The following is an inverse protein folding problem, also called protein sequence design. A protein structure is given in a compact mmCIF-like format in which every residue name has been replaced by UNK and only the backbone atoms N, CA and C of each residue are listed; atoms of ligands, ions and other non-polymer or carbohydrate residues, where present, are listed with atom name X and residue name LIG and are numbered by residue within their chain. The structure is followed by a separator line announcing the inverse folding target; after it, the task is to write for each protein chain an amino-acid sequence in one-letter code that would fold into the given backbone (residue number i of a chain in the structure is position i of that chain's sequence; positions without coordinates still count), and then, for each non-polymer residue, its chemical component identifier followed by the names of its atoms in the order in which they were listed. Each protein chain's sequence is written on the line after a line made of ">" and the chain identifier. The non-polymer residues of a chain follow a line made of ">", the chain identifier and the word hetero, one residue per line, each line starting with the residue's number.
data_IF_067845454221
#
_entry.id   IF_067845454221
#
_cell.length_a   1.000
_cell.length_b   1.000
_cell.length_c   1.000
_cell.angle_alpha   90.00
_cell.angle_beta   90.00
_cell.angle_gamma   90.00
#
_symmetry.space_group_name_H-M   'P 1'
#
loop_
_entity.id
_entity.type
_entity.pdbx_description
1 polymer ?
#
# COMPACT_ATOMS: atom_id res chain seq x y z
N UNK A 1 6.73 8.07 31.11
CA UNK A 1 7.08 7.81 29.70
C UNK A 1 8.57 8.14 30.56
N UNK A 2 9.46 7.11 30.14
CA UNK A 2 10.87 7.44 30.36
C UNK A 2 12.11 7.83 29.55
N UNK A 3 12.62 8.90 29.76
CA UNK A 3 13.87 9.09 28.20
C UNK A 3 14.25 8.12 27.97
N UNK A 4 14.48 7.64 26.85
CA UNK A 4 14.86 7.02 25.74
C UNK A 4 16.35 7.60 25.95
N UNK A 5 17.57 7.01 26.86
CA UNK A 5 18.92 7.39 26.28
C UNK A 5 19.50 7.27 25.31
N UNK A 6 20.27 8.52 25.49
CA UNK A 6 21.06 8.79 24.29
C UNK A 6 22.12 7.53 24.12
N UNK A 7 21.90 7.30 23.08
CA UNK A 7 22.67 6.64 22.22
C UNK A 7 24.63 6.86 22.02
N UNK A 8 25.35 6.20 22.64
CA UNK A 8 27.00 6.75 22.45
C UNK A 8 27.34 5.99 20.89
N UNK A 9 27.83 6.72 19.81
CA UNK A 9 28.82 6.62 18.97
C UNK A 9 29.37 5.23 18.58
N UNK A 10 28.28 5.06 17.44
CA UNK A 10 29.11 4.18 16.47
C UNK A 10 28.63 4.59 15.11
N UNK A 11 29.79 5.25 14.47
CA UNK A 11 29.56 5.64 13.26
C UNK A 11 28.64 6.00 12.24
N UNK A 12 27.34 5.95 12.60
CA UNK A 12 26.18 5.49 12.08
C UNK A 12 25.44 7.28 11.95
N UNK A 13 25.28 7.65 10.67
CA UNK A 13 24.66 8.39 10.38
C UNK A 13 23.43 9.47 10.26
N UNK A 14 22.73 8.02 10.89
CA UNK A 14 21.17 8.11 10.83
C UNK A 14 21.05 9.47 11.67
N UNK A 15 20.33 10.54 10.37
CA UNK A 15 19.97 11.45 10.65
C UNK A 15 18.77 11.53 12.04
N UNK A 16 18.71 12.52 13.00
CA UNK A 16 17.56 12.43 14.08
C UNK A 16 16.02 12.63 13.12
N UNK A 17 15.12 11.79 14.01
CA UNK A 17 13.95 11.89 12.66
C UNK A 17 12.99 13.20 13.05
N UNK A 18 13.21 14.22 14.21
CA UNK A 18 12.93 15.60 14.23
C UNK A 18 13.89 16.19 12.88
N UNK A 19 14.81 16.04 12.46
CA UNK A 19 15.25 16.75 11.32
C UNK A 19 15.08 16.41 10.38
N UNK A 20 14.69 14.44 9.90
CA UNK A 20 14.52 13.79 8.86
C UNK A 20 12.54 14.98 8.66
N UNK A 21 11.82 15.12 9.13
CA UNK A 21 10.24 15.64 9.45
C UNK A 21 11.05 16.86 8.38
N UNK A 22 11.90 17.36 9.09
CA UNK A 22 12.30 18.97 8.09
C UNK A 22 12.45 18.83 7.10
N UNK A 23 13.12 17.87 6.46
CA UNK A 23 13.69 17.63 5.13
C UNK A 23 12.72 18.30 4.03
N UNK A 24 12.92 18.61 2.94
CA UNK A 24 12.16 18.55 1.67
C UNK A 24 11.67 17.35 0.81
N UNK A 25 10.61 18.02 0.36
CA UNK A 25 9.71 17.05 -0.14
C UNK A 25 10.70 15.83 -1.28
N UNK A 26 11.81 16.54 -2.14
CA UNK A 26 12.90 15.85 -2.95
C UNK A 26 13.91 14.80 -2.30
N UNK A 27 14.02 15.77 -1.01
CA UNK A 27 15.32 14.82 0.12
C UNK A 27 14.48 13.55 0.70
N UNK A 28 12.94 13.53 0.70
CA UNK A 28 12.37 12.58 1.06
C UNK A 28 12.41 11.79 0.15
N UNK A 29 11.64 12.17 -1.17
CA UNK A 29 11.84 11.20 -2.18
C UNK A 29 13.08 10.26 -2.82
N UNK A 30 14.06 11.01 -2.09
CA UNK A 30 15.35 9.48 -3.01
C UNK A 30 15.73 8.70 -1.80
N UNK A 31 14.82 8.61 -0.66
CA UNK A 31 14.87 7.71 0.33
C UNK A 31 14.00 6.66 0.17
N UNK A 32 12.69 7.09 -0.80
CA UNK A 32 11.61 6.30 -0.43
C UNK A 32 11.56 4.93 -1.50
N UNK A 33 10.44 4.45 -1.26
CA UNK A 33 10.50 2.98 -2.09
C UNK A 33 9.72 3.74 -3.70
N UNK A 34 10.28 3.24 -4.60
CA UNK A 34 10.19 3.40 -5.82
C UNK A 34 8.86 2.85 -5.96
N UNK A 35 8.40 1.49 -5.72
CA UNK A 35 7.30 1.06 -6.05
C UNK A 35 6.46 0.33 -4.68
N UNK A 36 5.60 0.53 -3.66
CA UNK A 36 4.63 0.57 -2.28
C UNK A 36 2.95 0.05 -2.84
N UNK A 37 2.98 -0.84 -1.81
CA UNK A 37 1.77 -1.65 -2.03
C UNK A 37 1.03 -1.00 -0.91
N UNK A 38 -0.37 -0.13 -0.83
CA UNK A 38 -1.24 0.65 0.02
C UNK A 38 -2.37 -0.28 0.13
N UNK A 39 -2.88 -1.12 1.27
CA UNK A 39 -3.98 -1.96 1.11
C UNK A 39 -4.81 -1.22 2.31
N UNK A 40 -5.31 0.12 1.91
CA UNK A 40 -6.70 0.39 2.66
C UNK A 40 -7.10 -0.32 2.54
N UNK A 41 -7.74 -0.54 4.32
CA UNK A 41 -9.04 -1.34 4.99
C UNK A 41 -10.18 -0.15 5.67
N UNK A 42 -11.43 -0.77 6.14
CA UNK A 42 -12.09 -0.09 6.67
C UNK A 42 -12.35 1.24 6.71
N UNK A 43 -12.31 1.63 5.63
CA UNK A 43 -13.28 3.14 4.58
C UNK A 43 -14.67 3.50 5.47
N UNK A 44 -15.81 2.51 5.81
CA UNK A 44 -16.57 3.12 6.53
C UNK A 44 -16.79 3.50 7.96
N UNK A 45 -15.75 2.90 8.74
CA UNK A 45 -15.15 3.22 9.78
C UNK A 45 -14.42 4.67 9.65
N UNK A 46 -13.36 5.15 8.93
CA UNK A 46 -12.89 5.71 8.69
C UNK A 46 -14.23 7.06 8.85
N UNK A 47 -15.06 6.82 7.59
CA UNK A 47 -16.27 7.77 7.18
C UNK A 47 -16.56 8.30 8.75
N UNK A 48 -17.28 7.20 9.66
CA UNK A 48 -18.13 7.32 10.63
C UNK A 48 -17.37 8.58 11.98
N UNK A 49 -15.75 8.04 11.76
CA UNK A 49 -15.26 8.26 12.68
C UNK A 49 -14.88 10.48 12.07
N UNK A 50 -15.37 10.24 11.40
CA UNK A 50 -15.49 11.74 10.17
C UNK A 50 -16.91 12.71 10.39
N UNK A 51 -17.95 11.42 11.36
CA UNK A 51 -19.19 12.26 11.22
C UNK A 51 -19.91 11.92 9.71
N UNK A 52 -19.50 11.26 8.80
CA UNK A 52 -20.03 10.86 7.61
C UNK A 52 -20.55 9.89 7.64
N UNK A 53 -22.47 9.86 6.78
CA UNK A 53 -23.00 8.84 6.55
C UNK A 53 -21.97 7.37 6.07
N UNK A 54 -22.24 6.57 6.42
CA UNK A 54 -21.49 4.94 5.68
C UNK A 54 -22.46 4.28 4.83
N UNK A 55 -22.96 4.94 3.78
CA UNK A 55 -23.93 4.65 2.56
C UNK A 55 -24.19 6.04 1.70
N UNK A 56 -24.10 5.47 0.88
CA UNK A 56 -24.71 6.95 -0.58
C UNK A 56 -23.86 7.45 -0.92
N UNK A 57 -24.15 8.97 -1.78
CA UNK A 57 -23.44 9.59 -2.67
C UNK A 57 -22.21 10.23 -1.55
N UNK A 58 -23.18 10.83 -0.64
CA UNK A 58 -21.97 11.46 0.51
C UNK A 58 -20.83 10.57 0.82
N UNK A 59 -21.26 8.80 1.01
CA UNK A 59 -19.45 8.30 1.55
C UNK A 59 -19.17 8.50 0.28
N UNK A 60 -19.60 8.44 -0.75
CA UNK A 60 -18.54 7.66 -1.97
C UNK A 60 -17.88 9.04 -2.37
N UNK A 61 -18.82 10.60 -2.45
CA UNK A 61 -17.35 11.79 -2.56
C UNK A 61 -16.50 11.93 -1.47
N UNK A 62 -16.88 11.87 -0.31
CA UNK A 62 -16.13 11.59 0.61
C UNK A 62 -14.63 10.83 0.76
N UNK A 63 -15.11 9.45 0.53
CA UNK A 63 -14.03 7.99 0.43
C UNK A 63 -13.17 8.85 -0.86
N UNK A 64 -13.62 9.26 -2.24
CA UNK A 64 -13.29 9.35 -3.18
C UNK A 64 -11.87 10.35 -3.08
N UNK A 65 -12.12 11.86 -2.41
CA UNK A 65 -11.85 12.84 -1.41
C UNK A 65 -10.43 12.39 -0.94
N UNK A 66 -10.70 11.42 0.06
CA UNK A 66 -9.60 11.12 1.04
C UNK A 66 -8.89 9.77 0.14
N UNK A 67 -9.19 9.25 -0.51
CA UNK A 67 -8.45 8.03 -1.97
C UNK A 67 -7.30 9.20 -2.49
N UNK A 68 -7.63 10.46 -3.20
CA UNK A 68 -6.73 11.58 -3.73
C UNK A 68 -5.95 12.08 -2.99
N UNK A 69 -6.49 12.81 -1.89
CA UNK A 69 -5.49 13.14 -0.71
C UNK A 69 -4.06 12.13 -0.78
N UNK A 70 -4.83 11.12 -0.29
CA UNK A 70 -3.62 9.82 0.19
C UNK A 70 -2.77 9.56 -0.64
N UNK A 71 -3.27 9.38 -1.60
CA UNK A 71 -2.29 9.05 -3.39
C UNK A 71 -1.65 10.25 -4.14
N UNK A 72 -1.98 11.63 -3.72
CA UNK A 72 -1.03 12.74 -3.79
C UNK A 72 0.01 12.84 -2.72
N UNK A 73 -0.09 12.65 -1.53
CA UNK A 73 0.57 12.59 -0.24
C UNK A 73 1.50 11.39 -0.60
N UNK A 74 1.26 10.48 -1.00
CA UNK A 74 2.14 8.89 -1.04
C UNK A 74 2.67 9.44 -2.63
N UNK A 75 2.53 9.84 -3.80
CA UNK A 75 3.60 10.52 -5.03
C UNK A 75 4.12 11.88 -4.58
N UNK A 76 3.53 12.62 -3.93
CA UNK A 76 4.88 14.01 -3.57
C UNK A 76 5.97 13.26 -2.28
N UNK A 77 5.98 12.14 -1.98
CA UNK A 77 6.76 11.40 -1.27
C UNK A 77 8.24 10.66 -1.78
N UNK A 78 7.60 10.48 -3.37
CA UNK A 78 8.66 9.73 -4.18
C UNK A 78 8.37 8.48 -4.43
N UNK A 79 7.30 8.02 -4.37
CA UNK A 79 6.69 6.88 -4.63
C UNK A 79 6.19 7.00 -6.12
N UNK A 80 6.79 6.26 -6.82
CA UNK A 80 6.92 6.16 -8.77
C UNK A 80 5.18 5.25 -9.27
N UNK A 81 5.08 4.08 -8.65
CA UNK A 81 4.57 3.11 -8.63
C UNK A 81 3.64 2.49 -7.32
N UNK A 82 2.52 3.38 -7.22
CA UNK A 82 1.46 2.82 -5.82
C UNK A 82 1.00 1.59 -6.70
N UNK A 83 0.30 0.50 -5.97
CA UNK A 83 -0.42 -0.65 -6.19
C UNK A 83 -1.35 -0.56 -4.92
N UNK A 84 -2.11 -0.47 -5.01
CA UNK A 84 -3.77 -0.27 -4.23
C UNK A 84 -4.70 -1.74 -4.70
N UNK A 85 -4.40 -2.17 -4.22
CA UNK A 85 -5.87 -3.80 -4.30
C UNK A 85 -7.09 -3.29 -3.59
N UNK A 86 -7.92 -3.23 -4.70
CA UNK A 86 -9.60 -1.98 -4.36
C UNK A 86 -11.04 -3.27 -4.03
N UNK A 87 -10.46 -4.13 -5.04
CA UNK A 87 -12.03 -5.46 -4.73
C UNK A 87 -11.10 -6.73 -4.77
N UNK A 88 -11.88 -7.63 -3.41
CA UNK A 88 -11.20 -9.07 -2.96
C UNK A 88 -12.36 -9.82 -3.13
N UNK A 89 -12.38 -11.40 -3.05
CA UNK A 89 -13.39 -12.08 -3.71
C UNK A 89 -14.58 -12.18 -2.41
N UNK A 90 -14.12 -11.33 -1.31
CA UNK A 90 -14.92 -11.17 -0.62
C UNK A 90 -16.31 -9.64 -1.09
N UNK A 91 -15.84 -9.05 -2.00
CA UNK A 91 -16.46 -7.97 -2.18
C UNK A 91 -17.46 -8.66 -3.37
N UNK A 92 -16.96 -9.64 -4.33
CA UNK A 92 -17.26 -10.07 -6.08
C UNK A 92 -18.73 -11.09 -5.30
N UNK A 93 -18.45 -11.45 -3.74
CA UNK A 93 -19.27 -12.77 -3.48
C UNK A 93 -20.18 -12.10 -2.42
N UNK A 94 -20.27 -10.81 -2.62
CA UNK A 94 -21.54 -10.19 -1.07
C UNK A 94 -22.58 -10.44 -1.55
N UNK A 95 -23.11 -10.79 -0.67
CA UNK A 95 -24.68 -11.35 -0.47
C UNK A 95 -25.57 -10.26 -0.86
N UNK A 96 -25.66 -8.99 -0.31
CA UNK A 96 -26.38 -8.02 -0.60
C UNK A 96 -26.37 -7.47 -1.99
N UNK A 97 -27.45 -7.68 -3.03
CA UNK A 97 -27.34 -7.33 -3.91
C UNK A 97 -27.45 -5.55 -4.50
N UNK A 98 -27.79 -5.12 -3.32
CA UNK A 98 -27.95 -3.42 -3.50
C UNK A 98 -26.59 -2.90 -3.15
N UNK A 99 -25.77 -3.29 -2.15
CA UNK A 99 -24.57 -3.03 -1.91
C UNK A 99 -23.27 -3.37 -2.82
N UNK A 100 -23.89 -4.54 -3.61
CA UNK A 100 -23.10 -4.88 -5.10
C UNK A 100 -23.10 -4.26 -6.20
N UNK A 101 -24.60 -3.69 -6.40
CA UNK A 101 -24.76 -2.64 -7.38
C UNK A 101 -24.00 -1.48 -7.46
N UNK A 102 -24.08 -0.99 -5.84
CA UNK A 102 -23.10 0.17 -4.84
C UNK A 102 -21.76 0.12 -5.26
N UNK A 103 -21.35 -0.79 -5.10
CA UNK A 103 -19.88 -0.75 -4.76
C UNK A 103 -18.91 -0.62 -6.55
N UNK A 104 -20.15 -1.64 -7.39
CA UNK A 104 -19.40 -1.52 -8.72
C UNK A 104 -19.78 0.17 -9.60
N UNK A 105 -20.48 0.14 -8.94
CA UNK A 105 -21.06 1.77 -9.50
C UNK A 105 -19.97 2.79 -8.75
N UNK A 106 -19.96 2.92 -7.67
CA UNK A 106 -18.66 3.49 -7.08
C UNK A 106 -17.18 3.65 -7.26
N UNK A 107 -16.82 2.43 -7.60
CA UNK A 107 -15.59 1.78 -8.30
C UNK A 107 -15.63 2.14 -9.34
N UNK A 108 -16.18 2.18 -10.81
CA UNK A 108 -16.54 3.01 -11.94
C UNK A 108 -16.84 4.44 -11.91
N UNK A 109 -17.54 5.07 -11.36
CA UNK A 109 -17.70 6.57 -11.29
C UNK A 109 -16.15 7.25 -10.21
N UNK A 110 -15.99 6.65 -9.15
CA UNK A 110 -14.85 6.69 -8.21
C UNK A 110 -13.35 6.63 -8.99
N UNK A 111 -13.25 5.99 -9.84
CA UNK A 111 -11.60 5.43 -10.56
C UNK A 111 -11.82 5.90 -11.84
N UNK A 112 -12.90 6.26 -12.72
CA UNK A 112 -13.24 6.41 -14.28
C UNK A 112 -14.06 7.56 -14.60
N UNK A 113 -14.77 8.08 -13.57
CA UNK A 113 -15.67 9.47 -14.33
C UNK A 113 -14.81 9.87 -14.41
N UNK A 114 -15.81 11.43 -15.04
CA UNK A 114 -15.84 12.52 -15.72
C UNK A 114 -14.37 13.13 -14.26
N UNK A 115 -14.54 13.60 -13.16
CA UNK A 115 -14.10 14.36 -12.45
C UNK A 115 -12.73 13.32 -11.77
N UNK A 116 -12.68 12.70 -11.81
CA UNK A 116 -11.38 11.26 -11.42
C UNK A 116 -10.45 11.82 -12.83
N UNK A 117 -10.62 11.64 -13.96
CA UNK A 117 -9.70 11.41 -14.79
C UNK A 117 -9.50 12.95 -15.17
N UNK A 118 -10.04 14.41 -15.00
CA UNK A 118 -10.04 15.44 -15.04
C UNK A 118 -8.54 15.68 -13.84
N UNK A 119 -9.03 14.87 -12.71
CA UNK A 119 -7.98 15.40 -11.85
C UNK A 119 -6.63 14.25 -11.99
N UNK A 120 -6.76 13.53 -12.41
CA UNK A 120 -5.08 12.19 -13.05
C UNK A 120 -4.97 13.18 -14.12
N UNK A 121 -5.37 13.63 -15.15
CA UNK A 121 -4.71 14.60 -16.08
C UNK A 121 -3.70 15.54 -15.28
N UNK A 122 -4.80 16.52 -14.93
CA UNK A 122 -4.09 17.75 -13.94
C UNK A 122 -3.06 17.27 -13.25
N UNK A 123 -3.03 15.90 -12.76
CA UNK A 123 -1.81 15.85 -11.97
C UNK A 123 -0.93 14.95 -12.22
N UNK A 124 -0.81 14.57 -13.78
CA UNK A 124 0.29 14.08 -14.72
C UNK A 124 0.40 12.83 -14.00
N UNK A 125 -0.72 12.31 -13.69
CA UNK A 125 -1.07 10.58 -12.85
C UNK A 125 -1.22 9.36 -13.56
N UNK A 126 -0.80 8.53 -14.83
CA UNK A 126 -0.86 7.29 -14.96
C UNK A 126 -1.87 6.18 -14.30
N UNK A 127 -2.99 5.91 -14.48
CA UNK A 127 -4.00 5.38 -13.57
C UNK A 127 -4.17 3.93 -14.92
N UNK A 128 -3.90 2.67 -14.27
CA UNK A 128 -4.21 1.03 -14.69
C UNK A 128 -5.23 0.37 -13.53
N UNK A 129 -5.77 -0.29 -14.54
CA UNK A 129 -6.81 -1.44 -13.82
C UNK A 129 -5.75 -2.57 -14.04
N UNK A 130 -4.79 -3.10 -13.59
CA UNK A 130 -4.72 -4.69 -13.57
C UNK A 130 -5.59 -5.80 -13.58
N UNK A 131 -5.65 -6.31 -15.12
CA UNK A 131 -6.26 -7.46 -14.64
C UNK A 131 -7.83 -6.86 -15.79
N UNK A 132 -7.79 -5.69 -15.83
CA UNK A 132 -9.36 -5.09 -16.09
C UNK A 132 -10.00 -6.09 -17.33
N UNK A 133 -8.74 -6.63 -18.26
CA UNK A 133 -8.91 -7.46 -19.75
C UNK A 133 -9.67 -8.86 -18.79
N UNK A 134 -9.41 -9.35 -17.94
CA UNK A 134 -10.16 -10.77 -17.76
C UNK A 134 -11.50 -10.54 -16.48
N UNK A 135 -11.79 -9.24 -16.29
CA UNK A 135 -13.14 -8.88 -15.80
C UNK A 135 -13.92 -8.26 -16.22
N UNK A 136 -15.17 -8.84 -17.31
CA UNK A 136 -16.14 -8.25 -17.80
C UNK A 136 -16.33 -6.33 -17.22
N UNK A 137 -16.68 -6.39 -16.07
CA UNK A 137 -17.36 -5.55 -15.60
C UNK A 137 -16.46 -4.22 -15.38
N UNK A 138 -15.06 -4.33 -15.52
CA UNK A 138 -13.19 -3.49 -16.13
C UNK A 138 -13.12 -3.35 -16.83
N UNK A 139 -13.90 -4.24 -18.14
CA UNK A 139 -13.25 -3.91 -19.02
C UNK A 139 -13.09 -2.41 -19.81
N UNK A 140 -14.49 -1.91 -19.76
CA UNK A 140 -14.40 -0.21 -19.82
C UNK A 140 -14.01 0.38 -19.03
N UNK A 141 -13.62 0.38 -18.14
CA UNK A 141 -13.25 1.30 -17.50
C UNK A 141 -11.49 1.41 -17.38
N UNK A 142 -11.17 0.17 -17.69
CA UNK A 142 -9.57 -0.25 -17.99
C UNK A 142 -9.25 0.40 -19.17
N UNK A 143 -9.92 0.28 -20.15
CA UNK A 143 -9.68 1.07 -22.16
C UNK A 143 -9.68 2.29 -21.25
N UNK A 144 -11.00 3.23 -20.59
CA UNK A 144 -10.75 4.20 -20.54
C UNK A 144 -9.64 5.25 -20.01
N UNK A 145 -9.43 4.58 -18.99
CA UNK A 145 -8.12 4.53 -18.33
C UNK A 145 -7.09 4.96 -19.16
N UNK A 146 -6.43 3.96 -19.72
CA UNK A 146 -5.98 3.74 -20.94
C UNK A 146 -5.83 5.00 -21.84
N UNK A 147 -6.85 5.48 -22.46
CA UNK A 147 -7.08 6.11 -23.17
C UNK A 147 -6.53 7.66 -22.53
N UNK A 148 -7.65 8.07 -21.61
CA UNK A 148 -7.66 9.36 -20.80
C UNK A 148 -6.51 9.79 -20.08
N UNK A 149 -5.81 8.50 -19.57
CA UNK A 149 -4.54 9.24 -18.53
C UNK A 149 -3.45 9.02 -19.45
N UNK A 150 -2.18 10.39 -18.74
CA UNK A 150 -0.84 9.93 -19.54
C UNK A 150 -0.08 8.50 -19.65
N UNK A 151 0.08 8.55 -20.83
CA UNK A 151 1.08 6.98 -20.97
C UNK A 151 2.43 7.49 -20.69
N UNK A 152 3.08 8.13 -20.29
CA UNK A 152 4.76 8.67 -20.04
C UNK A 152 4.22 9.01 -18.88
N UNK A 153 4.52 8.66 -17.99
CA UNK A 153 4.13 9.91 -16.19
C UNK A 153 5.51 9.05 -15.43
N UNK A 154 5.63 9.41 -14.39
CA UNK A 154 6.78 9.76 -13.16
C UNK A 154 6.20 8.95 -12.06
N UNK A 155 4.80 8.67 -12.13
CA UNK A 155 3.52 8.40 -10.84
C UNK A 155 2.45 7.83 -11.61
N UNK A 156 2.46 6.58 -11.14
CA UNK A 156 1.65 5.14 -11.53
C UNK A 156 0.93 4.63 -10.51
N UNK A 157 -1.08 4.87 -11.10
CA UNK A 157 -1.44 4.47 -9.89
C UNK A 157 -2.15 3.03 -10.43
N UNK A 158 -1.78 1.84 -9.89
CA UNK A 158 -2.09 0.55 -10.33
C UNK A 158 -3.30 -0.16 -9.25
N UNK A 159 -5.12 0.27 -10.22
CA UNK A 159 -6.03 -0.43 -9.16
C UNK A 159 -5.90 -1.80 -9.23
N UNK A 160 -6.38 -2.80 -8.86
CA UNK A 160 -6.29 -3.85 -9.40
C UNK A 160 -7.49 -4.90 -8.01
N UNK A 161 -8.77 -5.67 -9.14
CA UNK A 161 -9.52 -6.39 -8.54
C UNK A 161 -9.32 -7.74 -8.79
N UNK A 162 -9.50 -8.44 -7.38
CA UNK A 162 -9.21 -10.15 -7.65
C UNK A 162 -10.73 -11.20 -7.18
N UNK A 163 -11.21 -11.54 -8.04
CA UNK A 163 -12.47 -12.34 -8.29
C UNK A 163 -12.49 -13.23 -7.40
N UNK A 164 -11.22 -14.10 -7.50
CA UNK A 164 -10.91 -15.41 -7.07
C UNK A 164 -9.57 -15.36 -6.37
N UNK A 165 -9.61 -16.29 -5.49
CA UNK A 165 -8.03 -16.49 -5.01
C UNK A 165 -6.86 -16.87 -6.21
N UNK A 166 -7.46 -17.82 -7.11
CA UNK A 166 -6.70 -18.43 -7.92
C UNK A 166 -6.35 -17.22 -9.47
N UNK A 167 -7.02 -15.90 -8.99
CA UNK A 167 -7.16 -15.03 -10.25
C UNK A 167 -5.37 -14.37 -10.49
N UNK A 168 -4.36 -14.14 -9.89
CA UNK A 168 -3.17 -13.75 -9.66
C UNK A 168 -2.44 -14.94 -10.30
N UNK A 169 -2.75 -15.91 -10.05
CA UNK A 169 -2.09 -16.91 -10.48
C UNK A 169 -2.22 -17.51 -12.06
N UNK A 170 -3.23 -17.11 -12.35
CA UNK A 170 -3.86 -17.16 -13.78
C UNK A 170 -3.25 -16.20 -14.47
N UNK A 171 -3.56 -14.79 -14.43
CA UNK A 171 -2.70 -13.84 -15.33
C UNK A 171 -1.19 -13.75 -15.00
N UNK A 172 -0.64 -14.21 -14.46
CA UNK A 172 1.08 -14.60 -14.27
C UNK A 172 0.99 -16.03 -15.34
N UNK A 173 0.60 -16.50 -15.49
CA UNK A 173 0.52 -17.61 -16.25
C UNK A 173 0.05 -17.38 -17.52
N UNK A 174 -0.70 -16.87 -17.68
CA UNK A 174 -1.56 -16.40 -19.03
C UNK A 174 -0.12 -15.36 -19.55
N UNK A 175 0.08 -13.99 -19.16
CA UNK A 175 1.15 -13.60 -18.97
C UNK A 175 2.42 -13.60 -19.80
N UNK A 176 2.80 -14.83 -19.25
CA UNK A 176 3.99 -16.10 -19.42
C UNK A 176 3.32 -16.63 -20.88
N UNK A 177 2.87 -17.24 -20.93
CA UNK A 177 2.81 -17.81 -21.93
C UNK A 177 2.51 -17.02 -23.42
N UNK A 178 1.94 -15.90 -23.35
CA UNK A 178 1.35 -15.11 -24.11
C UNK A 178 2.58 -14.59 -24.77
N UNK A 179 3.46 -14.30 -23.81
CA UNK A 179 4.52 -13.11 -24.38
C UNK A 179 5.96 -14.51 -24.34
N UNK A 180 5.80 -15.95 -24.26
CA UNK A 180 7.08 -16.52 -24.64
C UNK A 180 7.92 -16.11 -23.14
N UNK A 181 7.46 -15.75 -22.37
CA UNK A 181 8.58 -15.02 -21.42
C UNK A 181 9.74 -16.35 -21.27
N UNK A 182 11.14 -15.96 -21.21
CA UNK A 182 11.94 -15.77 -20.69
C UNK A 182 12.39 -15.91 -19.10
N UNK A 183 12.37 -15.12 -18.90
CA UNK A 183 13.25 -14.06 -17.57
C UNK A 183 11.98 -13.22 -16.96
N UNK A 184 11.65 -13.31 -15.86
CA UNK A 184 11.07 -12.28 -14.67
C UNK A 184 10.49 -11.15 -15.65
N UNK A 185 11.69 -10.43 -15.82
CA UNK A 185 11.43 -9.00 -16.71
C UNK A 185 10.25 -9.14 -18.03
N UNK A 186 10.41 -10.41 -18.43
CA UNK A 186 9.94 -10.29 -19.99
C UNK A 186 8.35 -10.69 -19.37
N UNK A 187 8.21 -11.60 -17.96
CA UNK A 187 6.53 -12.09 -17.53
C UNK A 187 5.95 -10.27 -17.07
N UNK A 188 7.03 -9.62 -16.33
CA UNK A 188 6.60 -8.58 -15.63
C UNK A 188 6.06 -7.77 -16.90
N UNK A 189 6.30 -7.34 -17.63
CA UNK A 189 6.49 -6.32 -19.38
C UNK A 189 5.35 -6.94 -19.63
N UNK A 190 5.11 -8.43 -19.74
CA UNK A 190 3.58 -9.13 -20.58
C UNK A 190 2.14 -8.26 -19.44
N UNK A 191 2.41 -8.67 -18.26
CA UNK A 191 1.50 -8.40 -16.90
C UNK A 191 0.85 -6.80 -17.21
N UNK A 192 2.05 -5.86 -16.92
CA UNK A 192 1.82 -4.28 -16.87
C UNK A 192 1.97 -3.83 -17.88
N UNK A 193 2.39 -4.32 -19.22
CA UNK A 193 2.86 -3.35 -20.19
C UNK A 193 4.40 -2.24 -20.02
N UNK A 194 4.89 -2.91 -18.66
CA UNK A 194 6.35 -1.86 -17.38
C UNK A 194 7.00 -2.30 -17.05
N UNK A 195 8.27 -2.09 -17.15
CA UNK A 195 9.57 -2.44 -16.10
C UNK A 195 9.33 -1.97 -14.74
N UNK A 196 8.41 -2.53 -13.92
CA UNK A 196 8.13 -1.95 -12.80
C UNK A 196 9.01 -2.45 -11.75
N UNK A 197 9.73 -1.51 -10.75
CA UNK A 197 10.86 -1.76 -9.88
C UNK A 197 10.10 -2.94 -8.44
N UNK A 198 10.94 -3.81 -8.42
CA UNK A 198 10.29 -4.90 -7.55
C UNK A 198 9.62 -3.74 -5.84
N UNK A 199 8.38 -4.32 -5.37
CA UNK A 199 7.84 -3.86 -4.45
C UNK A 199 8.36 -3.90 -3.22
N UNK A 200 8.80 -3.18 -2.16
CA UNK A 200 9.69 -2.91 -1.57
C UNK A 200 9.16 -2.65 0.32
N UNK A 201 7.76 -1.98 -0.24
CA UNK A 201 7.40 -1.54 0.91
C UNK A 201 5.70 -1.66 0.50
N UNK A 202 5.15 -2.40 2.22
CA UNK A 202 3.42 -2.98 1.78
C UNK A 202 2.79 -1.87 3.45
N UNK A 203 1.51 -0.94 2.93
CA UNK A 203 1.31 -0.37 4.19
C UNK A 203 -0.04 -0.95 4.36
N UNK A 204 -0.83 -1.50 5.50
CA UNK A 204 -1.93 -1.41 5.25
C UNK A 204 -2.79 -1.20 7.10
N UNK A 205 -4.36 -0.79 6.14
CA UNK A 205 -4.37 -0.04 7.42
C UNK A 205 -5.69 -1.47 8.52
N UNK A 206 -6.04 -1.40 9.65
CA UNK A 206 -6.62 -2.29 10.10
C UNK A 206 -6.03 -3.37 10.72
N UNK A 207 -6.60 -4.63 10.65
CA UNK A 207 -5.83 -5.41 11.46
C UNK A 207 -4.42 -5.94 10.63
N UNK A 208 -3.07 -6.58 11.22
CA UNK A 208 -2.13 -7.13 10.71
C UNK A 208 -1.92 -8.50 10.18
N UNK A 209 -2.74 -8.49 8.76
CA UNK A 209 -3.04 -9.20 7.88
C UNK A 209 -2.53 -8.98 6.21
N UNK A 210 -1.59 -9.74 5.85
CA UNK A 210 -1.20 -9.88 4.86
C UNK A 210 -1.94 -10.90 3.85
N UNK A 211 -2.35 -10.92 2.51
CA UNK A 211 -2.84 -11.78 1.65
C UNK A 211 -2.41 -11.80 0.90
N UNK A 212 -1.86 -12.73 -0.18
CA UNK A 212 -1.07 -12.99 -1.57
C UNK A 212 -2.32 -12.06 -2.36
N UNK A 213 -3.65 -12.10 -2.58
CA UNK A 213 -4.06 -11.10 -2.73
C UNK A 213 -4.19 -9.28 -3.23
N UNK A 214 -3.36 -9.22 -2.09
CA UNK A 214 -3.04 -7.64 -1.93
C UNK A 214 -1.64 -7.74 -2.45
N UNK A 215 -1.25 -8.76 -2.83
CA UNK A 215 0.84 -8.40 -3.62
C UNK A 215 0.50 -8.52 -5.13
N UNK A 216 0.37 -7.47 -5.99
CA UNK A 216 0.62 -7.51 -7.13
C UNK A 216 1.40 -8.52 -7.51
N UNK A 217 1.68 -9.52 -8.84
CA UNK A 217 1.68 -10.72 -8.92
C UNK A 217 3.13 -10.09 -9.66
N UNK A 218 4.44 -11.23 -9.34
CA UNK A 218 5.45 -11.09 -10.08
C UNK A 218 6.27 -9.93 -9.34
N UNK A 219 5.41 -8.80 -8.60
CA UNK A 219 6.74 -7.55 -8.44
C UNK A 219 7.35 -7.73 -6.45
N UNK A 220 6.69 -9.17 -5.94
CA UNK A 220 7.28 -9.25 -4.66
C UNK A 220 8.24 -10.35 -4.76
N UNK A 221 9.47 -10.10 -5.12
CA UNK A 221 10.26 -11.29 -5.49
C UNK A 221 11.83 -10.49 -4.48
N UNK A 222 11.65 -9.77 -3.47
CA UNK A 222 12.44 -9.40 -2.63
C UNK A 222 12.22 -9.04 -0.96
N UNK A 223 13.00 -8.65 -0.54
CA UNK A 223 12.34 -8.42 1.00
C UNK A 223 11.19 -6.65 0.61
N UNK A 224 10.10 -7.00 1.13
CA UNK A 224 8.70 -6.37 1.33
C UNK A 224 9.22 -6.08 2.99
N UNK A 225 9.30 -4.49 3.36
CA UNK A 225 9.01 -4.12 4.70
C UNK A 225 7.54 -4.03 4.68
N UNK A 226 6.69 -4.71 5.71
CA UNK A 226 5.40 -4.59 6.28
C UNK A 226 5.19 -3.53 7.31
N UNK A 227 4.32 -2.75 7.07
CA UNK A 227 3.64 -1.71 8.00
C UNK A 227 2.14 -2.00 8.03
N UNK A 228 1.49 -1.82 9.63
CA UNK A 228 -0.18 -1.43 10.02
C UNK A 228 -0.21 -0.62 9.99
N UNK A 229 -1.13 0.36 10.34
CA UNK A 229 -1.86 1.43 10.58
C UNK A 229 -3.18 0.80 11.54
N UNK A 230 -3.18 1.26 12.61
CA UNK A 230 -5.02 1.24 13.32
C UNK A 230 -5.63 2.18 12.76
N UNK A 231 -5.52 3.37 11.86
CA UNK A 231 -6.09 4.26 11.66
C UNK A 231 -6.57 3.47 10.55
N UNK A 232 -8.24 3.64 10.16
CA UNK A 232 -8.89 2.87 9.32
C UNK A 232 -8.97 3.82 7.68
N UNK A 233 -9.00 3.16 6.45
CA UNK A 233 -9.35 3.87 5.49
C UNK A 233 -8.22 4.30 5.22
N UNK A 234 -7.90 5.51 4.55
CA UNK A 234 -7.00 6.65 3.83
C UNK A 234 -6.46 7.69 5.15
N UNK A 235 -6.87 7.10 5.97
CA UNK A 235 -6.44 8.38 7.45
C UNK A 235 -4.51 8.23 7.28
N UNK A 236 -4.14 8.11 6.42
CA UNK A 236 -2.41 8.05 6.49
C UNK A 236 -2.14 10.00 6.51
N UNK A 237 -1.43 10.15 7.30
CA UNK A 237 -1.21 12.14 7.49
C UNK A 237 0.50 12.20 7.16
N UNK A 238 0.74 13.26 6.81
CA UNK A 238 2.48 13.49 6.15
C UNK A 238 3.53 12.94 7.65
N UNK A 239 2.95 13.27 8.51
CA UNK A 239 3.94 12.57 9.72
C UNK A 239 4.64 11.14 10.05
N UNK A 240 3.19 10.33 9.76
CA UNK A 240 3.16 8.89 10.20
C UNK A 240 3.61 8.49 8.69
N UNK A 241 3.60 8.97 7.50
CA UNK A 241 4.26 8.18 6.24
C UNK A 241 5.58 8.97 6.38
N UNK A 242 5.88 10.08 6.79
CA UNK A 242 7.54 10.38 7.39
C UNK A 242 8.48 9.54 8.20
N UNK A 243 7.64 8.65 9.02
CA UNK A 243 7.63 7.88 10.69
C UNK A 243 8.59 6.52 9.41
N UNK A 244 7.32 6.47 8.63
CA UNK A 244 7.11 4.62 7.98
C UNK A 244 8.54 4.91 7.06
N UNK A 245 8.97 6.08 6.17
CA UNK A 245 9.58 6.35 5.08
C UNK A 245 11.37 6.43 6.11
N UNK A 246 11.01 6.84 6.87
CA UNK A 246 12.42 7.19 8.11
C UNK A 246 12.56 5.68 8.47
N UNK A 247 11.94 5.05 9.28
CA UNK A 247 12.30 3.51 9.53
C UNK A 247 12.54 2.57 8.26
N UNK A 248 11.78 2.74 7.33
CA UNK A 248 12.60 2.28 5.96
C UNK A 248 13.78 2.40 5.61
N UNK A 249 13.99 3.21 5.37
CA UNK A 249 15.41 4.32 5.30
C UNK A 249 16.42 3.68 5.99
N UNK A 250 16.48 3.97 7.26
CA UNK A 250 17.40 4.23 8.44
C UNK A 250 17.62 2.98 9.30
N UNK A 251 16.10 2.47 10.05
CA UNK A 251 16.09 1.73 10.96
C UNK A 251 15.66 -0.15 10.59
N UNK A 252 15.28 -0.33 9.53
CA UNK A 252 15.08 -1.53 9.03
C UNK A 252 16.51 -2.25 8.12
N UNK A 253 17.06 -1.38 7.68
CA UNK A 253 18.52 -2.13 6.96
C UNK A 253 19.75 -2.20 8.14
N UNK A 254 19.43 -3.33 8.79
CA UNK A 254 20.15 -3.88 9.56
C UNK A 254 20.78 -5.13 8.80
N UNK A 255 20.75 -5.44 7.68
CA UNK A 255 21.66 -6.18 6.82
C UNK A 255 23.09 -6.26 6.56
N UNK A 256 23.61 -6.62 7.25
CA UNK A 256 25.37 -6.71 6.67
C UNK A 256 25.92 -7.78 6.43
N UNK A 257 27.00 -8.21 5.11
CA UNK A 257 27.06 -9.32 4.80
C UNK A 257 28.12 -9.95 6.34
N UNK A 258 28.86 -9.09 6.96
CA UNK A 258 29.62 -9.55 7.67
C UNK A 258 28.59 -9.46 8.95
N UNK A 259 28.47 -10.11 9.73
CA UNK A 259 27.93 -11.07 11.12
C UNK A 259 28.23 -11.14 12.31
N UNK A 260 30.05 -10.47 12.15
CA UNK A 260 30.66 -10.06 13.46
C UNK A 260 30.45 -10.09 14.71
N UNK A 261 30.14 -10.00 15.90
CA UNK A 261 29.79 -9.26 17.05
C UNK A 261 28.60 -9.03 17.19
N UNK A 262 27.57 -9.88 16.12
CA UNK A 262 25.97 -9.69 16.49
C UNK A 262 25.37 -10.59 17.76
N UNK A 263 26.28 -11.88 17.78
CA UNK A 263 26.11 -12.62 19.21
C UNK A 263 26.04 -11.56 20.55
N UNK A 264 27.14 -11.16 20.46
CA UNK A 264 27.59 -10.28 21.67
C UNK A 264 27.06 -8.58 21.41
N UNK A 265 26.67 -8.75 20.57
CA UNK A 265 25.53 -7.57 21.03
C UNK A 265 24.05 -7.77 21.07
N UNK A 266 23.71 -8.67 20.82
CA UNK A 266 22.44 -9.06 21.69
C UNK A 266 22.70 -9.77 23.02
N UNK A 267 23.20 -10.67 23.49
CA UNK A 267 24.11 -10.44 24.90
C UNK A 267 23.63 -9.27 25.48
N UNK A 268 24.67 -8.11 25.32
CA UNK A 268 24.47 -6.60 25.57
C UNK A 268 22.93 -6.14 25.79
N UNK A 269 21.96 -6.61 24.91
CA UNK A 269 20.69 -5.95 24.76
C UNK A 269 20.03 -7.11 25.31
N UNK A 270 20.28 -8.28 26.15
CA UNK A 270 19.10 -9.20 26.23
C UNK A 270 18.18 -8.89 27.00
N UNK A 271 17.83 -8.26 27.66
CA UNK A 271 16.28 -7.84 28.05
C UNK A 271 15.19 -7.34 27.05
N UNK A 272 16.20 -6.31 25.97
CA UNK A 272 14.86 -6.40 24.99
C UNK A 272 14.60 -7.48 23.86
N UNK A 273 14.98 -8.11 23.88
CA UNK A 273 15.25 -9.68 23.62
C UNK A 273 14.25 -10.81 24.10
N UNK A 274 14.61 -10.14 25.20
CA UNK A 274 13.62 -11.32 26.26
C UNK A 274 12.64 -11.14 26.97
N UNK A 275 12.22 -9.77 27.18
CA UNK A 275 10.82 -9.08 27.22
C UNK A 275 10.01 -8.48 25.62
N UNK A 276 10.40 -8.98 24.92
CA UNK A 276 10.11 -8.94 23.18
C UNK A 276 8.48 -8.99 23.24
N UNK A 277 7.88 -8.33 22.86
CA UNK A 277 6.52 -8.63 22.55
C UNK A 277 5.96 -8.86 20.95
N UNK A 278 5.41 -9.85 21.09
CA UNK A 278 4.59 -10.15 19.98
C UNK A 278 3.73 -9.30 19.32
N UNK A 279 4.22 -8.93 18.05
CA UNK A 279 3.64 -7.68 17.74
C UNK A 279 2.37 -7.91 16.74
N UNK A 280 1.48 -7.92 16.07
CA UNK A 280 0.46 -7.84 15.80
C UNK A 280 -1.00 -8.92 16.68
N UNK A 281 -0.65 -9.08 18.16
CA UNK A 281 -1.73 -9.43 19.11
C UNK A 281 -2.64 -8.19 19.51
N UNK A 282 -3.95 -8.79 19.54
CA UNK A 282 -5.15 -8.05 20.29
C UNK A 282 -5.93 -8.28 20.96
N UNK A 283 -7.07 -7.39 20.95
CA UNK A 283 -8.25 -7.40 22.02
C UNK A 283 -9.07 -7.42 21.06
N UNK A 284 -10.45 -8.11 21.62
CA UNK A 284 -11.91 -7.83 20.68
C UNK A 284 -12.69 -7.23 21.39
N UNK A 285 -13.25 -5.78 20.67
CA UNK A 285 -14.30 -4.98 21.37
C UNK A 285 -15.05 -5.10 20.26
N UNK A 286 -16.42 -5.45 20.79
CA UNK A 286 -17.42 -6.06 19.93
C UNK A 286 -17.11 -6.68 18.37
N UNK A 287 -17.57 -6.11 17.21
CA UNK A 287 -17.05 -6.61 16.01
C UNK A 287 -15.78 -6.29 15.60
N UNK A 288 -14.77 -5.42 16.59
CA UNK A 288 -13.57 -5.12 15.92
C UNK A 288 -12.59 -5.34 16.61
N UNK A 289 -11.20 -5.49 16.22
CA UNK A 289 -10.48 -6.23 16.75
C UNK A 289 -9.52 -5.29 17.03
N UNK A 290 -8.47 -5.06 18.08
CA UNK A 290 -7.30 -3.62 18.55
C UNK A 290 -6.01 -4.33 18.58
N UNK A 291 -5.10 -4.02 18.28
CA UNK A 291 -3.69 -4.10 18.62
C UNK A 291 -3.71 -3.89 20.37
N UNK A 292 -2.73 -4.55 20.72
CA UNK A 292 -2.89 -4.58 22.47
C UNK A 292 -1.72 -4.98 23.20
N UNK A 293 -1.25 -4.27 23.48
CA UNK A 293 0.23 -5.26 24.93
C UNK A 293 -0.47 -6.46 25.28
N UNK A 294 0.32 -7.79 25.41
CA UNK A 294 0.32 -8.67 26.51
C UNK A 294 0.41 -7.66 27.53
N UNK A 295 -0.87 -7.54 28.24
CA UNK A 295 -0.59 -7.04 30.18
C UNK A 295 -0.42 -8.40 30.95
N UNK A 296 0.88 -8.59 31.50
CA UNK A 296 1.49 -9.65 31.96
C UNK A 296 0.40 -10.07 33.51
#
# INVERSE_FOLDING_TARGET
>A
MTPIHSRTDTGDTTPDFVRFCELSLDDVALLSPRTMIYAASGTRRAAALNGISTSGDEFAVWTQGELFRTIELLFLHGICHLFMPMLGPSQFNEATPEYQKHLWRWFEEGLTGTDAIAKYQRAGWRVRIAGSEYISELKQAGRRLIEQTPNDASHTLWCYAIPAYETPWRWMLEAAQTAQAKTLADAKNALYGDNIPPASLYLSTGKPLMSSLQLPPLLVNGPLQCYWSQRPGYSLDQRQLRAIIYDYAYLRKTWKKDKSGRAEQALAERDLWERGNVLGVGIRKGPFWYPAPFED
#
